data_IF_686931706718
#
_entry.id   IF_686931706718
#
_cell.length_a   1.000
_cell.length_b   1.000
_cell.length_c   1.000
_cell.angle_alpha   90.00
_cell.angle_beta   90.00
_cell.angle_gamma   90.00
#
_symmetry.space_group_name_H-M   'P 1'
#
loop_
_entity.id
_entity.type
_entity.pdbx_description
1 polymer ?
#
# COMPACT_ATOMS: atom_id res chain seq x y z
N UNK A 1 7.01 -20.57 -0.41
CA UNK A 1 7.64 -19.37 0.00
C UNK A 1 8.50 -18.35 -0.71
N UNK A 2 8.56 -18.85 -1.85
CA UNK A 2 9.81 -18.12 -2.91
C UNK A 2 9.75 -17.78 -4.17
N UNK A 3 8.39 -16.77 -4.58
CA UNK A 3 8.91 -16.28 -5.85
C UNK A 3 8.82 -14.66 -6.48
N UNK A 4 9.62 -14.08 -4.87
CA UNK A 4 9.73 -12.48 -4.54
C UNK A 4 11.16 -13.19 -4.77
N UNK A 5 11.72 -12.59 -5.80
CA UNK A 5 13.14 -12.79 -6.15
C UNK A 5 13.67 -11.02 -5.85
N UNK A 6 12.93 -9.47 -6.30
CA UNK A 6 13.43 -8.60 -6.04
C UNK A 6 13.12 -7.50 -4.50
N UNK A 7 13.77 -7.63 -3.91
CA UNK A 7 13.35 -6.55 -2.76
C UNK A 7 13.92 -4.74 -2.74
N UNK A 8 13.24 -4.01 -2.18
CA UNK A 8 13.49 -2.82 -2.47
C UNK A 8 13.54 -2.29 -0.82
N UNK A 9 14.68 -1.62 -0.32
CA UNK A 9 13.95 -0.98 1.03
C UNK A 9 14.34 0.10 1.45
N UNK A 10 13.98 1.13 1.59
CA UNK A 10 14.42 2.24 2.17
C UNK A 10 15.10 2.40 3.41
N UNK A 11 15.37 3.55 3.85
CA UNK A 11 16.09 3.63 5.43
C UNK A 11 15.38 2.86 6.53
N UNK A 12 15.91 1.63 7.11
CA UNK A 12 15.01 1.21 8.23
C UNK A 12 15.72 1.47 9.78
N UNK A 13 14.47 1.12 10.70
CA UNK A 13 15.29 1.82 12.07
C UNK A 13 16.56 1.18 12.40
N UNK A 14 16.64 -0.24 12.79
CA UNK A 14 16.91 -0.74 13.19
C UNK A 14 17.83 -2.52 12.32
N UNK A 15 18.64 -3.29 12.24
CA UNK A 15 19.26 -3.84 11.49
C UNK A 15 18.41 -5.26 11.43
N UNK A 16 17.64 -5.54 12.66
CA UNK A 16 16.78 -6.77 12.31
C UNK A 16 15.30 -6.53 11.89
N UNK A 17 14.69 -5.49 11.58
CA UNK A 17 13.69 -4.77 10.36
C UNK A 17 14.86 -5.16 8.72
N UNK A 18 16.03 -5.16 9.23
CA UNK A 18 16.94 -5.28 7.61
C UNK A 18 16.80 -6.35 7.51
N UNK A 19 17.46 -7.19 8.06
CA UNK A 19 17.49 -8.98 8.60
C UNK A 19 16.14 -9.57 7.80
N UNK A 20 14.59 -9.05 8.33
CA UNK A 20 13.33 -9.10 8.09
C UNK A 20 12.72 -9.06 6.81
N UNK A 21 13.28 -7.53 5.95
CA UNK A 21 13.13 -7.11 4.96
C UNK A 21 14.41 -7.93 3.80
N UNK A 22 15.26 -8.37 4.22
CA UNK A 22 16.22 -9.48 3.42
C UNK A 22 17.09 -8.35 2.82
N UNK A 23 17.30 -7.20 3.09
CA UNK A 23 18.17 -6.26 2.98
C UNK A 23 18.79 -5.59 3.75
N UNK A 24 19.81 -6.60 4.13
CA UNK A 24 21.28 -5.45 5.19
C UNK A 24 21.62 -4.37 4.95
N UNK A 25 21.56 -3.83 5.99
CA UNK A 25 22.30 -2.71 5.34
C UNK A 25 21.75 -1.46 5.36
N UNK A 26 20.36 -1.61 5.18
CA UNK A 26 19.54 -0.66 5.31
C UNK A 26 19.66 0.02 6.03
N UNK A 27 19.66 0.30 7.30
CA UNK A 27 19.70 0.75 8.35
C UNK A 27 21.13 1.79 8.44
N UNK A 28 21.89 1.74 8.12
CA UNK A 28 23.09 2.56 7.45
C UNK A 28 22.76 3.54 6.22
N UNK A 29 21.28 3.83 5.77
CA UNK A 29 21.13 4.77 4.84
C UNK A 29 20.91 5.94 5.69
N UNK A 30 21.70 6.90 5.33
CA UNK A 30 21.54 8.18 5.67
C UNK A 30 20.16 9.10 5.85
N UNK A 31 19.77 9.54 7.46
CA UNK A 31 18.03 10.18 7.17
C UNK A 31 18.59 11.26 6.56
N UNK A 32 19.22 12.01 6.29
CA UNK A 32 19.29 13.08 5.35
C UNK A 32 19.38 12.48 3.84
N UNK A 33 19.36 11.92 3.30
CA UNK A 33 19.37 11.60 2.09
C UNK A 33 17.96 10.83 1.82
N UNK A 34 17.10 11.80 1.52
CA UNK A 34 15.65 11.45 0.72
C UNK A 34 15.43 10.71 -0.30
N UNK A 35 15.14 9.43 -0.17
CA UNK A 35 14.55 8.90 -1.73
C UNK A 35 16.13 7.95 -1.96
N UNK A 36 16.99 7.77 -1.05
CA UNK A 36 17.99 6.82 -1.21
C UNK A 36 17.61 5.63 -0.83
N UNK A 37 17.62 4.57 -1.03
CA UNK A 37 17.10 2.67 -1.52
C UNK A 37 18.11 2.07 -1.35
N UNK A 38 17.82 0.66 -0.97
CA UNK A 38 18.87 -0.26 -1.15
C UNK A 38 18.02 -1.71 -2.27
N UNK A 39 18.50 -1.81 -3.05
CA UNK A 39 17.24 -3.20 -3.86
C UNK A 39 18.54 -4.07 -3.63
N UNK A 40 18.02 -5.39 -3.92
CA UNK A 40 18.68 -6.75 -3.87
C UNK A 40 17.28 -7.61 -5.00
N UNK A 41 18.51 -7.71 -5.99
CA UNK A 41 18.05 -8.37 -6.73
C UNK A 41 18.90 -10.27 -6.53
N UNK A 42 20.01 -9.64 -7.06
CA UNK A 42 20.75 -10.90 -6.90
C UNK A 42 21.84 -10.30 -6.24
N UNK A 43 23.02 -8.93 -6.02
CA UNK A 43 23.33 -8.31 -4.60
C UNK A 43 22.77 -6.98 -4.61
N UNK A 44 23.09 -6.74 -3.48
CA UNK A 44 22.43 -5.53 -2.58
C UNK A 44 23.34 -4.24 -3.52
N UNK A 45 22.44 -3.57 -4.31
CA UNK A 45 22.92 -2.29 -4.51
C UNK A 45 21.92 -0.51 -3.97
N UNK A 46 22.70 -0.01 -4.28
CA UNK A 46 21.89 1.26 -3.46
C UNK A 46 21.80 2.09 -4.73
N UNK A 47 20.90 2.94 -4.71
CA UNK A 47 19.94 4.15 -5.78
C UNK A 47 19.35 4.65 -5.16
N UNK A 48 19.23 6.04 -6.16
CA UNK A 48 17.97 6.96 -5.64
C UNK A 48 17.16 7.21 -6.47
N UNK A 49 15.97 6.91 -5.60
CA UNK A 49 14.39 6.70 -5.95
C UNK A 49 14.04 8.02 -6.80
N UNK A 50 13.16 8.07 -7.71
CA UNK A 50 12.81 8.63 -8.65
C UNK A 50 12.26 9.58 -7.71
N UNK A 51 12.08 11.18 -7.26
CA UNK A 51 11.03 11.99 -7.01
C UNK A 51 10.07 11.98 -7.99
N UNK A 52 8.54 11.90 -7.27
CA UNK A 52 7.69 11.98 -7.71
C UNK A 52 6.41 12.63 -6.63
N UNK A 53 6.32 14.09 -7.14
CA UNK A 53 5.04 15.00 -6.71
C UNK A 53 3.61 14.62 -7.00
N UNK A 54 3.16 15.01 -5.79
CA UNK A 54 1.35 14.58 -5.29
C UNK A 54 0.87 15.69 -7.38
N UNK A 55 1.27 16.67 -7.74
CA UNK A 55 0.31 17.25 -8.46
C UNK A 55 1.27 16.26 -9.93
N UNK A 56 2.34 16.18 -10.22
CA UNK A 56 3.20 15.20 -11.23
C UNK A 56 2.17 14.08 -11.08
N UNK A 57 1.73 13.29 -10.07
CA UNK A 57 1.55 12.30 -10.11
C UNK A 57 -0.02 11.99 -10.29
N UNK A 58 -1.22 13.12 -9.78
CA UNK A 58 -2.46 13.35 -10.60
C UNK A 58 -2.63 13.76 -12.10
N UNK A 59 -1.72 14.38 -12.59
CA UNK A 59 -1.82 14.41 -13.57
C UNK A 59 -1.50 13.55 -14.76
N UNK A 60 -0.40 12.52 -14.43
CA UNK A 60 -0.12 11.25 -14.81
C UNK A 60 -1.25 10.05 -14.89
N UNK A 61 -1.86 10.47 -13.87
CA UNK A 61 -3.00 9.55 -13.68
C UNK A 61 -4.29 9.80 -14.24
N UNK A 62 -4.41 11.25 -14.33
CA UNK A 62 -5.43 11.92 -15.05
C UNK A 62 -6.12 10.56 -16.11
N UNK A 63 -5.82 10.47 -17.35
CA UNK A 63 -5.75 9.72 -18.56
C UNK A 63 -6.17 8.32 -17.96
N UNK A 64 -5.89 7.97 -17.21
CA UNK A 64 -6.19 6.34 -16.33
C UNK A 64 -7.45 6.13 -15.74
N UNK A 65 -7.99 7.54 -15.34
CA UNK A 65 -9.29 7.63 -14.79
C UNK A 65 -10.31 7.76 -15.70
N UNK A 66 -11.39 6.60 -15.11
CA UNK A 66 -12.72 6.46 -15.69
C UNK A 66 -13.51 7.92 -15.61
N UNK A 67 -13.98 8.31 -16.87
CA UNK A 67 -14.93 9.37 -16.73
C UNK A 67 -16.46 9.14 -16.61
N UNK A 68 -16.39 7.88 -15.96
CA UNK A 68 -17.95 7.44 -15.80
C UNK A 68 -17.91 6.70 -14.38
N UNK A 69 -18.33 7.47 -13.62
CA UNK A 69 -19.74 6.66 -12.78
C UNK A 69 -20.49 5.29 -13.31
N UNK A 70 -19.49 4.59 -13.65
CA UNK A 70 -20.58 3.55 -13.47
C UNK A 70 -21.82 3.61 -12.77
N UNK A 71 -22.40 3.85 -12.79
CA UNK A 71 -23.92 3.90 -11.64
C UNK A 71 -23.99 2.90 -10.94
N UNK A 72 -23.80 3.10 -9.94
CA UNK A 72 -23.26 2.09 -8.75
C UNK A 72 -24.79 1.14 -9.24
N UNK A 73 -24.80 -0.29 -9.49
CA UNK A 73 -26.09 -0.95 -9.59
C UNK A 73 -26.79 -1.15 -8.56
N UNK A 74 -28.04 -0.68 -8.72
CA UNK A 74 -28.93 -0.17 -7.59
C UNK A 74 -29.10 -1.70 -7.11
N UNK A 75 -28.36 -1.67 -5.90
CA UNK A 75 -28.54 -2.94 -4.94
C UNK A 75 -29.59 -2.65 -4.24
N UNK A 76 -30.58 -3.25 -4.74
CA UNK A 76 -31.93 -3.44 -4.18
C UNK A 76 -31.87 -4.22 -2.49
N UNK A 77 -30.99 -3.77 -1.58
CA UNK A 77 -31.18 -4.73 -0.09
C UNK A 77 -32.10 -4.86 0.46
N UNK A 78 -33.34 -5.78 -0.02
CA UNK A 78 -34.47 -6.73 0.53
C UNK A 78 -34.04 -7.23 2.07
N UNK A 79 -34.90 -6.11 3.03
CA UNK A 79 -35.12 -6.31 4.33
C UNK A 79 -34.72 -7.81 4.32
N UNK A 80 -34.03 -8.62 4.87
CA UNK A 80 -33.65 -9.78 5.28
C UNK A 80 -33.91 -9.86 7.02
N UNK A 81 -35.01 -11.08 7.21
CA UNK A 81 -35.36 -10.37 8.87
C UNK A 81 -33.66 -11.85 9.43
N UNK A 82 -33.12 -10.69 10.02
CA UNK A 82 -32.36 -11.75 10.58
C UNK A 82 -32.54 -12.89 11.81
N UNK A 83 -32.74 -14.12 12.04
CA UNK A 83 -33.16 -14.78 12.89
C UNK A 83 -32.08 -14.24 14.04
N UNK A 84 -33.33 -14.11 15.39
CA UNK A 84 -32.60 -13.72 16.87
C UNK A 84 -32.53 -12.92 17.01
N UNK A 85 -33.09 -11.49 16.22
CA UNK A 85 -33.25 -10.28 16.47
C UNK A 85 -34.60 -10.25 17.35
N UNK A 86 -34.86 -9.94 18.47
CA UNK A 86 -36.29 -9.60 19.07
C UNK A 86 -36.25 -8.11 19.06
N UNK A 87 -36.99 -8.06 17.72
CA UNK A 87 -38.33 -6.63 17.80
C UNK A 87 -38.57 -6.03 19.13
N UNK A 88 -38.42 -5.58 19.20
CA UNK A 88 -38.80 -3.81 20.52
C UNK A 88 -40.42 -4.30 20.26
N UNK A 89 -40.83 -5.30 21.03
CA UNK A 89 -42.29 -4.68 21.26
C UNK A 89 -42.61 -3.54 22.05
N UNK A 90 -43.61 -2.70 21.06
CA UNK A 90 -44.24 -1.69 21.29
C UNK A 90 -44.98 -2.28 22.63
N UNK A 91 -44.55 -1.53 23.72
CA UNK A 91 -45.74 -1.56 24.75
C UNK A 91 -46.62 -0.74 24.57
N UNK A 92 -47.70 -1.09 24.81
CA UNK A 92 -49.08 -0.26 24.63
C UNK A 92 -49.58 0.30 26.29
#
# INVERSE_FOLDING_TARGET
>A
KANLRVRISGRQADAINAKVAGVMGAEEIDAAARGRMKIKIDEVKEFQAFFLDEGACKELLSPYKTLIHDSEPDIKVEPQSIFGLLEKEEQR
#
